data_IF_529487506180
#
_entry.id   IF_529487506180
#
_cell.length_a   1.000
_cell.length_b   1.000
_cell.length_c   1.000
_cell.angle_alpha   90.00
_cell.angle_beta   90.00
_cell.angle_gamma   90.00
#
_symmetry.space_group_name_H-M   'P 1'
#
loop_
_entity.id
_entity.type
_entity.pdbx_description
1 polymer ?
#
# COMPACT_ATOMS: atom_id res chain seq x y z
N UNK A 1 30.95 -2.82 -5.38
CA UNK A 1 29.75 -1.52 -4.93
C UNK A 1 28.58 -1.28 -5.06
N UNK A 2 27.72 -2.27 -4.82
CA UNK A 2 26.36 -2.10 -4.95
C UNK A 2 25.66 -1.99 -3.17
N UNK A 3 26.38 -2.92 -1.93
CA UNK A 3 25.77 -2.59 -0.91
C UNK A 3 25.24 -1.34 -0.07
N UNK A 4 25.95 -0.31 -0.89
CA UNK A 4 25.56 1.00 -0.32
C UNK A 4 24.47 1.65 -1.09
N UNK A 5 24.16 0.96 -1.96
CA UNK A 5 23.20 1.63 -2.87
C UNK A 5 21.83 1.12 -2.54
N UNK A 6 21.09 -0.01 -2.06
CA UNK A 6 20.45 -0.59 -1.14
C UNK A 6 19.70 0.18 -0.27
N UNK A 7 20.79 0.18 0.84
CA UNK A 7 20.79 1.03 2.31
C UNK A 7 20.31 2.33 2.46
N UNK A 8 21.11 2.91 1.34
CA UNK A 8 20.56 4.44 1.00
C UNK A 8 18.95 4.25 0.50
N UNK A 9 18.87 3.42 -0.16
CA UNK A 9 16.93 3.72 -0.82
C UNK A 9 16.21 3.05 -0.12
N UNK A 10 16.40 2.53 1.17
CA UNK A 10 15.53 2.35 2.02
C UNK A 10 15.86 3.20 2.54
N UNK A 11 16.88 3.85 3.34
CA UNK A 11 16.63 5.14 3.85
C UNK A 11 15.74 6.24 3.44
N UNK A 12 16.21 6.55 2.15
CA UNK A 12 15.17 7.29 1.78
C UNK A 12 14.01 7.44 1.62
N UNK A 13 13.45 6.40 0.96
CA UNK A 13 11.94 5.33 1.37
C UNK A 13 11.41 5.52 2.58
N UNK A 14 12.08 5.26 3.84
CA UNK A 14 11.95 5.55 5.17
C UNK A 14 11.53 6.99 5.10
N UNK A 15 12.61 7.90 5.22
CA UNK A 15 12.83 9.14 4.91
C UNK A 15 11.47 10.36 4.32
N UNK A 16 11.21 9.37 2.68
CA UNK A 16 10.18 10.03 1.87
C UNK A 16 8.70 9.26 2.42
N UNK A 17 8.57 8.21 3.29
CA UNK A 17 7.10 7.72 3.75
C UNK A 17 7.26 8.42 5.01
N UNK A 18 8.03 8.87 5.73
CA UNK A 18 8.20 9.96 7.00
C UNK A 18 7.89 10.97 6.70
N UNK A 19 8.27 11.75 5.36
CA UNK A 19 7.74 13.20 5.16
C UNK A 19 6.23 13.46 4.52
N UNK A 20 6.22 12.18 4.20
CA UNK A 20 4.20 12.26 3.36
C UNK A 20 3.93 11.58 5.05
N UNK A 21 4.20 11.17 5.98
CA UNK A 21 3.23 10.99 7.06
C UNK A 21 3.67 12.24 7.95
N UNK A 22 4.46 12.88 7.76
CA UNK A 22 4.57 14.11 8.10
C UNK A 22 4.08 15.45 7.57
N UNK A 23 3.29 15.26 6.29
CA UNK A 23 2.44 16.27 5.76
C UNK A 23 1.36 15.54 6.27
N UNK A 24 0.85 14.61 6.53
CA UNK A 24 -0.06 14.27 7.14
C UNK A 24 -0.72 14.37 8.69
N UNK A 25 0.93 14.60 9.82
CA UNK A 25 1.27 14.82 10.61
C UNK A 25 1.44 16.30 10.52
N UNK A 26 0.88 17.37 9.66
CA UNK A 26 0.68 18.83 9.54
C UNK A 26 -1.00 18.99 10.05
N UNK A 27 -1.43 17.78 9.36
CA UNK A 27 -3.21 18.00 10.47
C UNK A 27 -3.02 17.40 11.99
N UNK A 28 -2.08 16.65 12.20
CA UNK A 28 -1.61 16.46 13.76
C UNK A 28 -1.15 17.72 14.52
N UNK A 29 -0.28 18.45 13.64
CA UNK A 29 0.28 19.58 14.75
C UNK A 29 -0.76 20.94 14.54
N UNK A 30 -1.82 21.08 13.87
CA UNK A 30 -2.83 21.54 14.22
C UNK A 30 -3.52 21.02 15.49
N UNK A 31 -3.74 20.00 15.36
CA UNK A 31 -4.83 19.18 16.68
C UNK A 31 -3.53 19.24 18.58
N UNK A 32 -2.05 19.50 17.81
CA UNK A 32 -1.73 20.08 18.97
C UNK A 32 -1.31 21.36 19.34
N UNK A 33 -2.31 21.31 20.37
CA UNK A 33 -2.70 23.23 20.96
C UNK A 33 -1.73 23.30 21.58
N UNK A 34 -0.93 24.80 21.41
CA UNK A 34 -0.44 24.56 22.78
C UNK A 34 -1.02 25.35 23.62
N UNK A 35 -1.08 25.45 24.93
CA UNK A 35 -2.15 26.25 25.72
C UNK A 35 -1.13 26.94 26.55
N UNK A 36 -0.97 28.28 26.38
CA UNK A 36 -0.69 29.31 27.34
C UNK A 36 -1.37 29.89 27.88
N UNK A 37 -1.62 29.29 28.88
CA UNK A 37 -2.26 29.67 30.54
C UNK A 37 -1.89 30.17 31.45
N UNK A 38 -1.09 31.46 31.75
CA UNK A 38 -0.99 31.92 33.44
C UNK A 38 -0.07 32.48 33.72
N UNK A 39 0.15 33.93 34.09
CA UNK A 39 1.21 34.63 34.67
C UNK A 39 2.64 34.11 35.35
N UNK A 40 2.62 33.02 35.51
CA UNK A 40 3.97 32.02 35.59
C UNK A 40 4.39 30.78 35.16
N UNK A 41 3.64 30.70 34.01
CA UNK A 41 3.64 29.78 32.84
C UNK A 41 4.68 28.37 32.90
N UNK A 42 3.92 27.12 33.13
CA UNK A 42 4.59 26.07 32.69
C UNK A 42 3.79 26.00 30.93
N UNK A 43 4.95 25.86 30.40
CA UNK A 43 4.15 25.49 28.84
C UNK A 43 4.41 24.04 28.36
N UNK A 44 2.54 24.07 28.47
CA UNK A 44 2.37 22.24 28.26
C UNK A 44 1.71 21.98 26.64
N UNK A 45 2.79 20.81 26.64
CA UNK A 45 2.03 20.71 24.98
C UNK A 45 0.88 19.57 24.91
N UNK A 46 -0.11 19.38 24.32
CA UNK A 46 -1.22 18.37 24.12
C UNK A 46 -0.96 17.52 23.08
N UNK A 47 -0.25 16.20 22.97
CA UNK A 47 0.08 15.90 22.10
C UNK A 47 -1.28 14.93 21.97
N UNK A 48 -1.60 14.28 20.56
CA UNK A 48 -3.35 14.02 20.22
C UNK A 48 -2.98 12.53 20.42
N UNK A 49 -4.23 11.98 20.68
CA UNK A 49 -4.40 10.80 20.99
C UNK A 49 -4.04 9.83 19.55
N UNK A 50 -4.10 8.43 20.47
CA UNK A 50 -4.20 7.64 18.73
C UNK A 50 -5.33 8.01 17.56
N UNK A 51 -6.39 7.98 18.82
CA UNK A 51 -8.06 7.89 17.81
C UNK A 51 -8.50 9.83 17.06
N UNK A 52 -7.56 10.67 17.65
CA UNK A 52 -7.64 11.96 17.13
C UNK A 52 -6.18 12.04 15.93
N UNK A 53 -5.15 10.99 15.71
CA UNK A 53 -4.30 10.81 14.73
C UNK A 53 -5.67 10.13 13.10
N UNK A 54 -6.17 8.79 13.81
CA UNK A 54 -6.71 8.47 12.77
C UNK A 54 -7.78 8.60 12.57
N UNK A 55 -8.84 9.83 13.01
CA UNK A 55 -10.27 10.75 12.95
C UNK A 55 -9.45 11.43 12.05
N UNK A 56 -8.26 12.18 11.57
CA UNK A 56 -7.62 13.11 10.90
C UNK A 56 -7.45 12.32 9.83
N UNK A 57 -6.51 11.71 10.05
CA UNK A 57 -6.47 10.68 8.87
C UNK A 57 -7.91 9.86 7.94
N UNK A 58 -8.80 9.84 8.50
CA UNK A 58 -10.06 9.35 7.74
C UNK A 58 -10.53 10.41 7.08
N UNK A 59 -10.68 11.70 7.92
CA UNK A 59 -11.29 12.55 6.79
C UNK A 59 -9.96 13.07 5.81
N UNK A 60 -9.03 13.62 6.29
CA UNK A 60 -8.03 13.35 4.80
C UNK A 60 -8.18 12.73 4.00
N UNK A 61 -8.46 11.20 4.17
CA UNK A 61 -8.54 10.10 3.19
C UNK A 61 -9.95 10.24 2.51
N UNK A 62 -10.88 10.62 3.05
CA UNK A 62 -12.70 10.97 2.67
C UNK A 62 -11.95 12.00 1.63
N UNK A 63 -11.64 12.60 1.77
CA UNK A 63 -11.22 14.07 0.63
C UNK A 63 -10.41 13.94 -0.23
N UNK A 64 -9.50 13.09 -0.38
CA UNK A 64 -8.48 12.69 -1.50
C UNK A 64 -8.78 11.73 -2.29
N UNK A 65 -9.63 10.72 -1.67
CA UNK A 65 -9.67 9.66 -2.30
C UNK A 65 -11.34 8.87 -2.42
N UNK A 66 -11.42 8.21 -3.69
CA UNK A 66 -13.13 7.83 -4.06
C UNK A 66 -13.70 7.10 -2.94
N UNK A 67 -14.87 7.00 -2.43
CA UNK A 67 -15.35 5.97 -1.65
C UNK A 67 -14.89 4.66 -2.08
N UNK A 68 -14.80 3.66 -1.41
CA UNK A 68 -14.51 2.31 -1.39
C UNK A 68 -15.79 1.53 -2.33
N UNK A 69 -15.25 0.90 -3.43
CA UNK A 69 -16.36 0.31 -4.30
C UNK A 69 -16.72 -0.91 -3.33
N UNK A 70 -18.04 -1.22 -3.24
CA UNK A 70 -19.04 -2.25 -2.87
C UNK A 70 -19.01 -3.20 -3.31
N UNK A 71 -18.42 -2.82 -4.76
CA UNK A 71 -18.61 -4.34 -5.38
C UNK A 71 -17.57 -4.15 -6.49
N UNK A 72 -16.86 -5.42 -7.37
CA UNK A 72 -15.66 -5.31 -8.03
C UNK A 72 -16.49 -5.03 -9.50
N UNK A 73 -17.14 -4.73 -9.73
CA UNK A 73 -18.00 -3.97 -11.08
C UNK A 73 -17.67 -2.23 -10.75
N UNK A 74 -17.72 -1.62 -9.73
CA UNK A 74 -17.69 -0.58 -8.84
C UNK A 74 -16.16 0.01 -8.90
N UNK A 75 -15.52 -1.03 -8.52
CA UNK A 75 -13.66 -1.01 -8.66
C UNK A 75 -13.05 -0.30 -9.54
N UNK A 76 -12.80 1.04 -9.72
CA UNK A 76 -12.29 2.02 -10.93
C UNK A 76 -10.90 2.47 -10.22
N UNK A 77 -10.26 1.71 -10.98
CA UNK A 77 -8.30 2.03 -11.01
C UNK A 77 -7.93 3.35 -11.73
N UNK A 78 -7.59 4.63 -11.19
CA UNK A 78 -7.42 5.43 -12.33
C UNK A 78 -5.95 4.95 -12.91
N UNK A 79 -5.93 5.51 -13.92
CA UNK A 79 -4.47 5.67 -14.53
C UNK A 79 -3.22 6.03 -13.89
N UNK A 80 -3.35 7.01 -13.07
CA UNK A 80 -2.49 7.52 -12.19
C UNK A 80 -1.70 6.19 -11.13
N UNK A 81 -2.57 5.40 -10.72
CA UNK A 81 -2.74 4.37 -9.74
C UNK A 81 -2.08 3.37 -10.34
N UNK A 82 -1.94 3.40 -11.45
CA UNK A 82 -1.69 1.62 -11.98
C UNK A 82 0.55 1.77 -11.95
N UNK A 83 0.48 3.10 -12.25
CA UNK A 83 2.22 3.57 -12.00
C UNK A 83 2.75 4.02 -10.71
N UNK A 84 3.65 3.32 -10.65
CA UNK A 84 4.77 3.48 -9.31
C UNK A 84 5.27 4.77 -8.73
N UNK A 85 6.17 5.54 -8.33
CA UNK A 85 6.57 6.91 -7.76
C UNK A 85 7.57 7.15 -8.97
N UNK A 86 8.25 6.20 -9.93
CA UNK A 86 9.33 6.64 -11.06
C UNK A 86 8.04 6.60 -12.34
N UNK A 87 6.71 6.64 -12.35
CA UNK A 87 6.04 7.10 -13.32
C UNK A 87 6.11 5.47 -14.33
N UNK A 88 6.71 4.35 -13.48
CA UNK A 88 6.92 2.90 -14.33
C UNK A 88 5.65 2.71 -14.25
N UNK A 89 5.27 1.43 -15.05
CA UNK A 89 4.11 0.47 -14.75
C UNK A 89 4.04 -0.68 -13.26
N UNK A 90 3.15 -0.26 -12.73
CA UNK A 90 3.21 -1.37 -11.86
C UNK A 90 1.98 -2.04 -11.59
N UNK A 91 0.80 -1.47 -11.77
CA UNK A 91 -0.63 -2.47 -12.35
C UNK A 91 -0.18 -3.09 -13.80
N UNK A 92 0.13 -4.29 -13.80
CA UNK A 92 0.35 -5.17 -15.23
C UNK A 92 -0.68 -5.51 -15.98
N UNK A 93 -1.17 -6.13 -14.83
CA UNK A 93 -2.72 -7.00 -15.44
C UNK A 93 -4.14 -6.59 -14.65
N UNK A 94 -4.83 -6.47 -15.39
CA UNK A 94 -6.10 -6.17 -14.25
C UNK A 94 -7.26 -6.66 -15.86
N UNK A 95 -7.40 -8.31 -15.46
CA UNK A 95 -8.84 -8.83 -16.10
C UNK A 95 -9.69 -8.97 -14.88
N UNK A 96 -11.22 -8.75 -16.14
CA UNK A 96 -12.17 -8.99 -15.77
C UNK A 96 -12.58 -10.22 -16.61
N UNK A 97 -13.09 -11.11 -15.08
CA UNK A 97 -14.30 -12.33 -16.34
C UNK A 97 -15.96 -12.46 -15.88
N UNK A 98 -16.32 -12.29 -17.09
CA UNK A 98 -17.40 -12.57 -16.71
C UNK A 98 -17.96 -14.18 -16.88
N UNK A 99 -18.78 -14.82 -16.00
CA UNK A 99 -18.84 -16.35 -15.87
C UNK A 99 -20.70 -15.94 -16.67
N UNK A 100 -20.53 -16.81 -17.65
CA UNK A 100 -21.85 -16.89 -18.81
C UNK A 100 -23.17 -17.20 -18.03
N UNK A 101 -23.10 -17.79 -17.19
CA UNK A 101 -24.25 -18.03 -15.78
C UNK A 101 -24.35 -18.15 -14.33
N UNK A 102 -23.30 -16.76 -14.33
CA UNK A 102 -23.25 -16.21 -12.58
C UNK A 102 -23.39 -14.69 -13.25
N UNK A 103 -23.95 -13.79 -12.39
CA UNK A 103 -24.34 -12.72 -12.10
C UNK A 103 -23.17 -12.23 -11.22
N UNK A 104 -22.11 -12.99 -10.78
CA UNK A 104 -20.96 -12.43 -10.24
C UNK A 104 -19.50 -12.10 -10.93
N UNK A 105 -19.26 -10.94 -10.93
CA UNK A 105 -17.91 -10.50 -11.61
C UNK A 105 -16.66 -11.12 -10.79
N UNK A 106 -16.12 -11.67 -11.89
CA UNK A 106 -14.56 -12.24 -11.48
C UNK A 106 -13.45 -10.96 -11.65
N UNK A 107 -12.26 -10.79 -10.73
CA UNK A 107 -11.28 -9.70 -11.44
C UNK A 107 -9.89 -10.74 -10.78
N UNK A 108 -8.70 -10.64 -11.45
CA UNK A 108 -7.55 -10.59 -11.19
C UNK A 108 -6.90 -9.42 -11.74
N UNK A 109 -5.94 -8.57 -10.34
CA UNK A 109 -5.18 -7.45 -10.62
C UNK A 109 -3.40 -8.31 -10.41
N UNK A 110 -2.79 -8.21 -11.02
CA UNK A 110 -1.11 -8.17 -11.01
C UNK A 110 -0.31 -7.27 -10.69
N UNK A 111 0.34 -6.86 -9.56
CA UNK A 111 1.11 -6.06 -9.49
C UNK A 111 2.57 -6.09 -9.64
N UNK A 112 3.29 -5.51 -10.87
CA UNK A 112 4.86 -5.69 -9.68
C UNK A 112 5.84 -4.70 -10.84
N UNK A 113 7.13 -4.54 -10.23
CA UNK A 113 7.49 -3.72 -10.88
C UNK A 113 8.68 -3.77 -11.77
N UNK A 114 9.06 -3.52 -12.60
CA UNK A 114 9.99 -3.88 -13.71
C UNK A 114 11.34 -4.16 -12.94
N UNK A 115 12.01 -3.41 -11.99
CA UNK A 115 13.18 -4.43 -11.24
C UNK A 115 12.92 -5.76 -10.43
N UNK A 116 11.14 -6.17 -9.92
CA UNK A 116 11.05 -7.40 -9.46
C UNK A 116 10.98 -8.16 -10.45
N UNK A 117 9.79 -8.10 -12.11
CA UNK A 117 10.49 -8.83 -12.76
C UNK A 117 11.80 -9.29 -13.27
N UNK A 118 12.86 -8.29 -13.64
CA UNK A 118 13.61 -8.56 -14.09
C UNK A 118 14.68 -9.39 -12.73
N UNK A 119 14.68 -9.24 -11.53
CA UNK A 119 15.11 -9.72 -10.36
C UNK A 119 14.49 -11.45 -10.33
N UNK A 120 13.22 -11.54 -10.14
CA UNK A 120 12.69 -12.78 -10.53
C UNK A 120 12.92 -13.41 -11.87
N UNK A 121 13.30 -13.25 -12.96
CA UNK A 121 13.84 -13.62 -13.96
C UNK A 121 15.26 -13.81 -13.85
N UNK A 122 16.17 -12.94 -12.86
CA UNK A 122 17.37 -13.74 -12.84
C UNK A 122 17.56 -14.91 -11.76
N UNK A 123 16.41 -15.15 -11.20
CA UNK A 123 16.60 -15.96 -9.69
C UNK A 123 16.54 -17.42 -10.48
N UNK A 124 16.64 -18.69 -9.78
CA UNK A 124 16.62 -19.90 -10.41
C UNK A 124 15.12 -20.41 -9.65
N UNK A 125 14.91 -19.81 -8.21
CA UNK A 125 13.69 -20.70 -7.96
C UNK A 125 12.80 -19.54 -7.42
N UNK A 126 11.44 -19.52 -7.78
CA UNK A 126 10.62 -18.65 -7.03
C UNK A 126 10.02 -19.58 -5.89
N UNK A 127 9.77 -18.51 -4.96
CA UNK A 127 8.44 -18.68 -4.02
C UNK A 127 7.44 -18.21 -4.32
N UNK A 128 6.23 -18.98 -3.40
CA UNK A 128 4.88 -18.38 -3.82
C UNK A 128 3.96 -18.36 -1.90
N UNK A 129 3.58 -17.56 -1.37
CA UNK A 129 2.19 -17.62 -0.30
C UNK A 129 1.03 -17.03 -1.05
N UNK A 130 0.08 -17.69 -0.30
CA UNK A 130 -0.97 -17.35 -0.56
C UNK A 130 -1.76 -17.08 0.86
N UNK A 131 -2.09 -15.64 1.32
CA UNK A 131 -2.57 -15.17 2.09
C UNK A 131 -4.07 -14.86 1.99
N UNK A 132 -4.93 -14.96 3.00
CA UNK A 132 -6.15 -14.81 3.46
C UNK A 132 -6.35 -13.53 3.96
N UNK A 133 -5.87 -13.70 4.96
CA UNK A 133 -6.09 -12.92 6.05
C UNK A 133 -5.85 -11.23 6.25
N UNK A 134 -5.01 -10.93 5.09
CA UNK A 134 -4.40 -9.55 4.59
C UNK A 134 -5.53 -8.73 3.92
N UNK A 135 -6.17 -9.90 2.78
CA UNK A 135 -6.95 -9.63 1.52
C UNK A 135 -7.71 -8.40 1.38
N UNK A 136 -8.24 -7.51 0.60
CA UNK A 136 -8.76 -6.81 0.53
C UNK A 136 -10.45 -7.29 0.12
N UNK A 137 -11.35 -6.67 1.13
CA UNK A 137 -12.55 -7.37 1.05
C UNK A 137 -13.53 -8.07 -0.09
N UNK A 138 -13.10 -7.35 -1.10
CA UNK A 138 -13.48 -7.41 -2.67
C UNK A 138 -12.74 -8.93 -3.44
N UNK A 139 -11.58 -9.15 -2.70
CA UNK A 139 -11.16 -10.44 -3.54
C UNK A 139 -10.65 -11.31 -1.99
N UNK A 140 -10.78 -12.36 -2.55
CA UNK A 140 -10.67 -13.70 -2.09
C UNK A 140 -9.32 -14.25 -1.82
N UNK A 141 -8.05 -13.76 -1.97
CA UNK A 141 -7.24 -14.15 -1.56
C UNK A 141 -6.05 -13.43 -2.48
N UNK A 142 -4.90 -13.13 -1.42
CA UNK A 142 -3.71 -12.19 -2.20
C UNK A 142 -2.60 -13.18 -2.36
N UNK A 143 -2.18 -13.57 -3.61
CA UNK A 143 -0.53 -14.41 -3.74
C UNK A 143 0.03 -13.32 -3.76
N UNK A 144 1.59 -14.15 -3.04
CA UNK A 144 2.78 -12.92 -3.57
C UNK A 144 3.52 -13.87 -3.69
N UNK A 145 4.65 -13.64 -5.03
CA UNK A 145 5.68 -14.36 -5.76
C UNK A 145 7.15 -13.50 -5.21
N UNK A 146 7.29 -14.34 -4.39
CA UNK A 146 8.77 -14.00 -4.25
C UNK A 146 10.44 -14.83 -4.26
N UNK A 147 11.39 -14.05 -3.45
CA UNK A 147 12.72 -14.69 -3.56
C UNK A 147 13.70 -14.09 -2.99
N UNK A 148 14.52 -15.20 -2.68
CA UNK A 148 15.55 -14.26 -1.47
C UNK A 148 16.63 -13.37 -1.86
N UNK A 149 17.23 -12.78 -1.66
CA UNK A 149 18.18 -11.64 -1.44
C UNK A 149 19.04 -11.61 -0.26
N UNK A 150 19.78 -11.92 0.03
CA UNK A 150 21.31 -11.45 0.82
C UNK A 150 20.52 -11.66 2.19
N UNK A 151 19.80 -13.19 2.38
CA UNK A 151 19.34 -13.33 3.18
C UNK A 151 17.83 -13.05 3.77
N UNK A 152 16.97 -12.04 2.70
CA UNK A 152 15.95 -11.78 3.41
C UNK A 152 15.44 -12.15 1.87
N UNK A 153 13.69 -12.34 2.43
CA UNK A 153 12.65 -12.51 1.21
C UNK A 153 11.92 -11.52 1.09
N UNK A 154 12.46 -11.07 -0.69
CA UNK A 154 11.44 -10.29 -1.41
C UNK A 154 10.77 -9.92 -2.07
N UNK A 155 9.42 -9.80 -1.52
CA UNK A 155 8.34 -9.98 -2.14
C UNK A 155 8.31 -9.35 -3.61
N UNK A 156 8.04 -9.76 -4.57
CA UNK A 156 8.36 -9.16 -5.83
C UNK A 156 6.83 -9.01 -6.49
N UNK A 157 6.03 -9.74 -6.63
CA UNK A 157 4.64 -9.64 -7.78
C UNK A 157 3.59 -9.97 -6.18
N UNK A 158 2.51 -9.03 -6.56
CA UNK A 158 1.13 -9.51 -5.75
C UNK A 158 0.09 -9.20 -6.55
N UNK A 159 -0.39 -10.55 -6.57
CA UNK A 159 -1.97 -11.13 -6.69
C UNK A 159 -3.11 -11.03 -6.32
N UNK A 160 -4.19 -9.97 -6.65
CA UNK A 160 -5.53 -10.24 -6.01
C UNK A 160 -6.00 -10.82 -6.83
N UNK A 161 -6.71 -11.90 -6.56
CA UNK A 161 -7.85 -12.91 -6.97
C UNK A 161 -9.21 -12.40 -6.56
N UNK A 162 -10.50 -13.12 -7.11
CA UNK A 162 -11.55 -13.32 -6.73
C UNK A 162 -11.95 -14.87 -6.67
N UNK A 163 -11.63 -16.18 -7.22
CA UNK A 163 -10.64 -16.78 -6.89
C UNK A 163 -10.40 -17.44 -5.40
N UNK A 164 -10.60 -18.68 -4.80
CA UNK A 164 -10.08 -19.14 -4.16
C UNK A 164 -9.18 -20.19 -4.22
N UNK A 165 -7.95 -20.46 -4.80
CA UNK A 165 -7.64 -21.79 -4.81
C UNK A 165 -6.57 -22.09 -3.12
N UNK A 166 -7.12 -23.45 -2.65
CA UNK A 166 -6.39 -23.83 -1.99
C UNK A 166 -5.59 -25.24 -2.30
N UNK A 167 -4.68 -24.75 -2.91
CA UNK A 167 -3.55 -26.00 -3.26
C UNK A 167 -2.32 -25.16 -2.70
#
# INVERSE_FOLDING_TARGET
MQKVSLMIVLAQWKNELVKKLFRATDLISRNCQIRVNHPGLPTGLIFPTLEDIDASLYRWRAENYPNLPKTLQDLMIPDAWKLNNQVDPFLLIDEKYMHKTSTNAERMLIFASNWSLTFLSSCIRWHRDGTFSIRPILFQQLYIICDYSNGYMIPCIYCLTSKRDEE
#
